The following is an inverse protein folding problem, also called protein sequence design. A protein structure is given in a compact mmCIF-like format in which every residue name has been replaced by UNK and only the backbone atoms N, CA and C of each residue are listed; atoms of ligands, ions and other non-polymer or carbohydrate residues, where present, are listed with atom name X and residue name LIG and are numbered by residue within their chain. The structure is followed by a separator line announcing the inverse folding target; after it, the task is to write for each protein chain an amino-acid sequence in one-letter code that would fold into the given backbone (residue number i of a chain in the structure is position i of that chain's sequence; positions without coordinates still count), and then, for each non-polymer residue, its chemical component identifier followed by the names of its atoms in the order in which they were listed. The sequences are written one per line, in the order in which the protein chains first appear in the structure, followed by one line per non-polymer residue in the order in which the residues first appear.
data_IF_377266596330
#
_entry.id   IF_377266596330
#
_cell.length_a   1.000
_cell.length_b   1.000
_cell.length_c   1.000
_cell.angle_alpha   90.00
_cell.angle_beta   90.00
_cell.angle_gamma   90.00
#
_symmetry.space_group_name_H-M   'P 1'
#
loop_
_entity.id
_entity.type
_entity.pdbx_description
1 polymer ?
#
# COMPACT_ATOMS: atom_id res chain seq x y z
N UNK A 1 57.47 -23.68 74.51
CA UNK A 1 58.01 -22.36 74.16
C UNK A 1 59.08 -22.29 73.32
N UNK A 2 59.20 -21.06 72.27
CA UNK A 2 58.82 -20.53 71.94
C UNK A 2 58.94 -20.27 70.33
N UNK A 3 58.96 -20.17 69.04
CA UNK A 3 57.48 -19.06 68.66
C UNK A 3 58.28 -17.45 69.08
N UNK A 4 59.85 -17.77 68.43
CA UNK A 4 60.21 -16.30 68.05
C UNK A 4 61.03 -15.54 66.87
N UNK A 5 61.32 -17.03 65.84
CA UNK A 5 62.02 -17.04 64.72
C UNK A 5 61.77 -16.39 63.61
N UNK A 6 60.32 -16.02 63.15
CA UNK A 6 59.60 -16.69 62.03
C UNK A 6 58.67 -15.33 61.86
N UNK A 7 58.57 -13.87 62.65
CA UNK A 7 57.88 -13.03 62.44
C UNK A 7 58.45 -11.21 62.45
N UNK A 8 60.02 -11.11 61.97
CA UNK A 8 60.07 -9.76 61.42
C UNK A 8 61.15 -10.02 60.74
N UNK A 9 60.60 -9.61 59.10
CA UNK A 9 60.52 -8.88 58.17
C UNK A 9 61.99 -8.50 57.59
N UNK A 10 62.41 -8.87 56.26
CA UNK A 10 62.68 -7.91 55.18
C UNK A 10 62.55 -7.44 53.87
N UNK A 11 61.70 -6.83 53.28
CA UNK A 11 61.71 -7.11 51.59
C UNK A 11 62.84 -6.35 51.18
N UNK A 12 63.03 -6.07 49.38
CA UNK A 12 62.16 -6.44 48.39
C UNK A 12 63.02 -7.37 47.36
N UNK A 13 62.35 -7.63 46.13
CA UNK A 13 63.00 -7.82 44.95
C UNK A 13 62.25 -8.29 43.73
N UNK A 14 61.30 -7.17 43.30
CA UNK A 14 60.59 -8.07 41.74
C UNK A 14 61.98 -7.55 41.24
N UNK A 15 61.31 -8.27 39.58
CA UNK A 15 60.41 -8.21 38.61
C UNK A 15 60.80 -9.60 38.10
N UNK A 16 59.17 -9.79 37.49
CA UNK A 16 58.60 -9.78 36.19
C UNK A 16 59.13 -11.40 35.30
N UNK A 17 58.37 -12.41 35.43
CA UNK A 17 57.64 -12.60 34.29
C UNK A 17 56.46 -13.95 34.36
N UNK A 18 55.67 -14.09 34.43
CA UNK A 18 54.79 -15.36 34.89
C UNK A 18 54.20 -16.09 33.66
N UNK A 19 54.26 -17.40 33.68
CA UNK A 19 53.82 -18.78 33.28
C UNK A 19 52.73 -18.43 32.43
N UNK A 20 52.59 -19.63 31.50
CA UNK A 20 51.23 -20.24 31.02
C UNK A 20 51.20 -21.36 32.20
N UNK A 21 49.75 -21.78 32.64
CA UNK A 21 48.89 -22.52 31.52
C UNK A 21 47.55 -22.66 31.44
N UNK A 22 46.87 -23.48 30.88
CA UNK A 22 45.53 -24.03 31.05
C UNK A 22 44.03 -24.00 30.94
N UNK A 23 43.98 -24.78 30.65
CA UNK A 23 42.03 -25.04 29.86
C UNK A 23 41.20 -25.46 30.50
N UNK A 24 39.99 -24.68 30.33
CA UNK A 24 38.54 -25.06 30.83
C UNK A 24 37.97 -25.04 31.84
N UNK A 25 37.07 -24.07 32.15
CA UNK A 25 35.83 -23.97 32.57
C UNK A 25 35.06 -23.41 32.07
N UNK A 26 33.75 -23.78 31.48
CA UNK A 26 32.79 -23.14 30.76
C UNK A 26 31.55 -22.73 31.48
N UNK A 27 30.39 -21.98 30.97
CA UNK A 27 29.18 -21.47 31.47
C UNK A 27 28.70 -20.99 32.24
N UNK A 28 28.17 -19.71 32.45
CA UNK A 28 27.04 -19.07 32.47
C UNK A 28 27.29 -17.47 32.93
N UNK A 29 26.94 -17.08 31.59
CA UNK A 29 26.52 -15.50 31.29
C UNK A 29 25.62 -14.97 30.19
N UNK A 30 24.69 -14.44 30.41
CA UNK A 30 23.36 -14.50 29.38
C UNK A 30 24.58 -13.68 28.36
N UNK A 31 24.84 -13.81 27.24
CA UNK A 31 25.39 -13.03 26.31
C UNK A 31 24.39 -11.79 25.77
N UNK A 32 24.02 -10.81 26.15
CA UNK A 32 23.14 -9.66 25.46
C UNK A 32 23.49 -9.59 24.18
N UNK A 33 22.48 -11.23 23.56
CA UNK A 33 22.40 -10.97 21.74
C UNK A 33 22.09 -9.63 21.64
N UNK A 34 21.44 -8.88 22.35
CA UNK A 34 20.53 -7.78 21.70
C UNK A 34 22.15 -6.56 20.77
N UNK A 35 23.39 -6.09 22.06
CA UNK A 35 24.40 -5.69 21.69
C UNK A 35 24.85 -5.87 20.17
N UNK A 36 25.13 -7.31 19.78
CA UNK A 36 26.04 -7.28 18.95
C UNK A 36 25.05 -7.39 17.34
N UNK A 37 24.06 -6.89 17.33
CA UNK A 37 23.14 -6.87 16.22
C UNK A 37 23.09 -5.39 16.04
N UNK A 38 23.85 -4.62 16.74
CA UNK A 38 23.85 -3.10 16.72
C UNK A 38 25.05 -2.25 16.01
N UNK A 39 26.18 -2.67 16.13
CA UNK A 39 27.03 -2.39 15.90
C UNK A 39 28.19 -3.09 14.58
N UNK A 40 27.13 -3.40 13.88
CA UNK A 40 26.91 -3.73 12.13
C UNK A 40 27.00 -2.44 11.34
N UNK A 41 26.60 -1.11 12.10
CA UNK A 41 26.04 0.28 11.99
C UNK A 41 27.14 0.98 11.09
N UNK A 42 28.45 0.67 11.57
CA UNK A 42 29.73 1.53 11.85
C UNK A 42 30.71 1.04 10.57
N UNK A 43 30.52 0.71 9.67
CA UNK A 43 31.40 0.06 8.63
C UNK A 43 30.93 -0.68 7.24
N UNK A 44 29.99 0.65 6.95
CA UNK A 44 29.45 0.80 5.27
C UNK A 44 29.13 -0.67 4.83
N UNK A 45 28.62 -2.00 5.46
CA UNK A 45 28.92 -2.70 4.79
C UNK A 45 27.30 -3.00 4.17
N UNK A 46 27.42 -3.85 2.70
CA UNK A 46 26.35 -3.97 2.55
C UNK A 46 25.03 -3.73 3.17
N UNK A 47 24.02 -3.30 3.44
CA UNK A 47 22.78 -3.80 4.35
C UNK A 47 21.60 -4.24 3.77
N UNK A 48 22.21 -5.38 3.39
CA UNK A 48 21.72 -6.59 2.90
C UNK A 48 22.51 -7.99 2.51
N UNK A 49 22.57 -8.53 3.50
CA UNK A 49 23.26 -9.73 3.66
C UNK A 49 22.34 -11.48 2.74
N UNK A 50 20.94 -10.92 2.87
CA UNK A 50 20.22 -12.09 2.54
C UNK A 50 19.23 -11.52 1.11
N UNK A 51 19.17 -12.28 0.30
CA UNK A 51 18.18 -12.40 -0.20
C UNK A 51 16.82 -13.45 0.11
N UNK A 52 15.11 -12.40 0.07
CA UNK A 52 14.00 -12.88 0.32
C UNK A 52 13.34 -13.69 -0.41
N UNK A 53 12.44 -14.60 -0.45
CA UNK A 53 11.66 -15.42 -1.40
C UNK A 53 10.38 -15.97 -0.55
N UNK A 54 9.70 -15.31 -1.29
CA UNK A 54 7.93 -16.02 -1.07
C UNK A 54 7.24 -16.86 -1.19
N UNK A 55 7.15 -18.00 -0.22
CA UNK A 55 6.85 -19.16 -0.93
C UNK A 55 5.31 -19.65 0.18
N UNK A 56 4.75 -19.99 -1.34
CA UNK A 56 3.21 -20.76 -0.86
C UNK A 56 3.11 -22.17 0.00
N UNK A 57 3.39 -22.46 0.59
CA UNK A 57 3.10 -23.75 1.61
C UNK A 57 2.47 -24.65 0.93
N UNK A 58 0.86 -23.96 0.22
CA UNK A 58 0.52 -25.66 -0.27
C UNK A 58 0.66 -26.31 -1.85
N UNK A 59 1.40 -25.00 -2.65
CA UNK A 59 2.10 -26.15 -3.78
C UNK A 59 3.28 -25.61 -3.92
N UNK A 60 4.15 -25.26 -3.00
CA UNK A 60 5.86 -24.96 -2.74
C UNK A 60 6.27 -23.59 -4.12
N UNK A 61 5.12 -22.75 -4.71
CA UNK A 61 5.20 -21.83 -5.51
C UNK A 61 6.33 -20.98 -4.70
N UNK A 62 7.50 -19.96 -5.26
CA UNK A 62 7.97 -19.16 -4.78
C UNK A 62 8.34 -17.74 -5.36
N UNK A 63 8.50 -16.63 -5.19
CA UNK A 63 8.78 -15.68 -6.15
C UNK A 63 9.93 -14.85 -5.17
N UNK A 64 10.40 -14.28 -5.50
CA UNK A 64 11.47 -13.13 -5.37
C UNK A 64 11.00 -11.54 -4.40
N UNK A 65 11.14 -11.25 -3.24
CA UNK A 65 10.85 -10.34 -2.62
C UNK A 65 11.68 -9.42 -2.16
N UNK A 66 13.02 -9.10 -1.80
CA UNK A 66 14.19 -8.79 -1.47
C UNK A 66 15.23 -9.20 -1.87
N UNK A 67 16.41 -8.57 -2.63
CA UNK A 67 17.21 -9.45 -3.09
C UNK A 67 18.59 -8.73 -2.08
N UNK A 68 18.63 -7.90 -1.44
CA UNK A 68 19.35 -7.29 -0.15
C UNK A 68 18.39 -7.00 0.96
N UNK A 69 17.98 -7.64 1.57
CA UNK A 69 17.03 -7.57 3.27
C UNK A 69 18.47 -7.92 4.18
N UNK A 70 18.24 -7.27 5.41
CA UNK A 70 18.47 -7.35 6.98
C UNK A 70 17.56 -8.07 7.50
N UNK A 71 18.27 -8.74 8.73
CA UNK A 71 17.11 -9.69 9.52
C UNK A 71 15.81 -8.89 9.88
N UNK A 72 15.72 -7.10 10.40
CA UNK A 72 14.84 -6.87 10.72
C UNK A 72 14.05 -6.60 9.39
N UNK A 73 13.68 -6.46 8.37
CA UNK A 73 13.20 -6.40 7.12
C UNK A 73 12.56 -8.12 6.96
N UNK A 74 12.37 -8.66 7.42
CA UNK A 74 12.30 -10.21 7.56
C UNK A 74 10.44 -9.99 7.97
N UNK A 75 10.21 -9.42 9.00
CA UNK A 75 8.57 -8.78 9.50
C UNK A 75 8.22 -8.02 8.50
N UNK A 76 8.32 -7.45 7.68
CA UNK A 76 8.10 -6.17 6.39
C UNK A 76 7.70 -7.39 5.98
N UNK A 77 8.75 -7.57 5.24
CA UNK A 77 8.36 -9.12 4.06
C UNK A 77 7.47 -10.42 4.03
N UNK A 78 7.76 -10.50 5.54
CA UNK A 78 6.37 -11.65 5.92
C UNK A 78 5.21 -10.85 5.60
N UNK A 79 5.22 -9.69 6.04
CA UNK A 79 3.49 -9.58 5.79
C UNK A 79 3.20 -8.80 4.29
N UNK A 80 4.41 -8.97 3.13
CA UNK A 80 4.06 -8.22 2.30
C UNK A 80 3.70 -9.11 1.30
N UNK A 81 4.80 -10.60 1.90
CA UNK A 81 4.66 -12.30 1.50
C UNK A 81 2.66 -12.55 1.63
N UNK A 82 2.32 -12.45 2.86
CA UNK A 82 1.07 -13.05 3.35
C UNK A 82 -0.10 -12.03 2.56
N UNK A 83 0.21 -10.50 2.23
CA UNK A 83 -0.74 -10.04 1.16
C UNK A 83 -0.71 -10.09 -0.33
N UNK A 84 -0.16 -10.88 -0.83
CA UNK A 84 0.67 -11.12 -1.68
C UNK A 84 -0.71 -12.45 -2.46
N UNK A 85 -1.12 -13.48 -1.51
CA UNK A 85 -2.10 -14.01 -1.56
C UNK A 85 -3.21 -14.32 -0.57
N UNK A 86 -3.95 -13.30 -0.37
CA UNK A 86 -5.01 -13.77 0.87
C UNK A 86 -5.87 -14.95 0.31
N UNK A 87 -5.71 -15.47 1.62
CA UNK A 87 -7.06 -17.22 2.07
C UNK A 87 -5.80 -18.34 1.55
N UNK A 88 -4.29 -17.94 1.12
CA UNK A 88 -3.59 -19.46 1.42
C UNK A 88 -2.37 -18.70 2.48
N UNK A 89 -2.36 -20.04 2.85
CA UNK A 89 -1.09 -20.04 4.02
C UNK A 89 0.52 -19.87 3.18
N UNK A 90 1.18 -18.43 3.10
CA UNK A 90 2.60 -17.83 2.69
C UNK A 90 3.41 -17.64 3.79
N UNK A 91 5.16 -18.08 3.22
CA UNK A 91 6.20 -17.53 4.40
C UNK A 91 7.30 -17.19 3.46
N UNK A 92 7.67 -16.40 4.36
CA UNK A 92 9.31 -16.12 3.82
C UNK A 92 10.21 -17.34 4.02
N UNK A 93 11.28 -17.29 2.40
CA UNK A 93 12.30 -18.02 2.95
C UNK A 93 13.78 -17.59 2.74
N UNK A 94 14.92 -17.43 3.29
CA UNK A 94 15.72 -16.29 2.93
C UNK A 94 16.93 -17.57 2.57
N UNK A 95 17.94 -17.06 1.92
CA UNK A 95 19.32 -17.07 1.62
C UNK A 95 20.32 -16.33 2.02
N UNK A 96 21.93 -16.04 1.67
CA UNK A 96 22.80 -15.66 1.82
C UNK A 96 23.06 -15.26 1.05
N UNK A 97 23.45 -15.88 -0.05
CA UNK A 97 24.19 -16.36 -1.21
C UNK A 97 23.07 -15.86 -2.51
N UNK A 98 23.93 -15.25 -3.39
CA UNK A 98 23.28 -14.50 -4.74
C UNK A 98 22.99 -15.85 -5.78
N UNK A 99 23.78 -17.09 -5.56
CA UNK A 99 23.53 -18.21 -6.43
C UNK A 99 23.29 -19.27 -5.24
N UNK A 100 22.56 -19.28 -4.64
CA UNK A 100 22.71 -20.47 -3.50
C UNK A 100 21.19 -21.24 -3.91
N UNK A 101 21.25 -22.18 -3.93
CA UNK A 101 20.07 -23.14 -4.35
C UNK A 101 18.78 -22.66 -3.75
N UNK A 102 18.01 -22.42 -4.36
CA UNK A 102 16.33 -23.19 -3.59
C UNK A 102 15.60 -23.96 -2.89
N UNK A 103 16.30 -25.00 -3.10
CA UNK A 103 16.17 -26.06 -2.21
C UNK A 103 16.72 -25.57 -0.77
N UNK A 104 17.82 -25.20 -0.55
CA UNK A 104 18.69 -25.00 0.82
C UNK A 104 18.04 -23.56 1.21
N UNK A 105 17.34 -22.83 0.77
CA UNK A 105 16.22 -21.74 1.23
C UNK A 105 16.00 -21.56 2.91
N UNK A 106 15.89 -20.85 3.49
CA UNK A 106 15.62 -21.20 5.30
C UNK A 106 14.61 -20.98 5.40
N UNK A 107 13.25 -20.78 6.26
CA UNK A 107 12.32 -20.44 6.04
C UNK A 107 12.56 -19.79 7.47
N UNK A 108 12.03 -18.44 7.41
CA UNK A 108 12.16 -17.15 8.53
C UNK A 108 11.21 -17.59 9.54
N UNK A 109 10.36 -18.32 9.38
CA UNK A 109 9.60 -19.14 10.70
C UNK A 109 9.74 -20.10 11.58
N UNK A 110 10.12 -21.14 10.56
CA UNK A 110 10.27 -22.27 11.05
C UNK A 110 12.04 -22.71 11.14
N UNK A 111 12.96 -21.92 10.65
CA UNK A 111 14.20 -22.12 9.86
C UNK A 111 14.41 -23.62 9.57
N UNK A 112 13.46 -24.41 8.98
CA UNK A 112 13.26 -25.23 8.49
C UNK A 112 13.97 -25.12 6.74
N UNK A 113 14.59 -25.85 5.79
CA UNK A 113 15.30 -25.55 4.64
C UNK A 113 13.72 -26.18 3.74
N UNK A 114 13.59 -24.92 2.50
CA UNK A 114 12.81 -25.19 1.64
C UNK A 114 12.31 -26.85 1.34
N UNK A 115 13.32 -27.70 0.91
CA UNK A 115 13.50 -28.88 0.29
C UNK A 115 12.73 -29.89 1.43
N UNK A 116 12.35 -29.81 2.88
CA UNK A 116 11.87 -30.37 3.46
C UNK A 116 10.35 -30.23 3.73
N UNK A 117 9.77 -28.97 2.90
CA UNK A 117 8.46 -28.56 3.17
C UNK A 117 7.94 -29.82 1.82
N UNK A 118 6.51 -30.45 2.65
CA UNK A 118 6.39 -31.51 1.69
C UNK A 118 5.68 -31.34 0.77
N UNK A 119 5.02 -29.83 -0.01
CA UNK A 119 4.91 -29.56 -1.33
C UNK A 119 5.87 -29.07 -2.24
N UNK A 120 7.28 -28.84 -1.39
CA UNK A 120 8.23 -27.98 -2.05
C UNK A 120 8.55 -28.90 -3.80
N UNK A 121 8.48 -27.88 -4.68
CA UNK A 121 8.33 -27.77 -6.23
C UNK A 121 6.88 -28.31 -7.11
N UNK A 122 5.82 -29.01 -5.60
CA UNK A 122 4.72 -29.28 -6.43
C UNK A 122 4.28 -28.91 -7.88
N UNK A 123 4.21 -27.40 -7.49
CA UNK A 123 4.14 -26.21 -8.99
C UNK A 123 4.81 -26.82 -10.23
N UNK A 124 5.89 -27.49 -10.29
CA UNK A 124 7.07 -27.62 -11.21
C UNK A 124 6.56 -28.91 -12.04
N UNK A 125 5.78 -29.75 -11.05
CA UNK A 125 5.13 -31.35 -11.74
C UNK A 125 4.22 -31.53 -12.48
N UNK A 126 4.13 -31.51 -13.81
CA UNK A 126 3.06 -31.40 -14.31
C UNK A 126 1.85 -32.38 -14.69
N UNK A 127 2.69 -33.28 -13.67
CA UNK A 127 1.27 -34.88 -13.19
C UNK A 127 0.56 -34.22 -12.11
N UNK A 128 1.25 -33.31 -11.48
CA UNK A 128 0.41 -33.28 -9.97
C UNK A 128 -0.86 -31.58 -10.11
N UNK A 129 -2.04 -31.88 -10.29
CA UNK A 129 -3.01 -30.39 -10.20
C UNK A 129 -2.56 -29.79 -8.98
N UNK A 130 -2.64 -28.54 -9.37
CA UNK A 130 -2.34 -27.68 -7.95
C UNK A 130 -3.95 -27.60 -7.34
N UNK A 131 -3.59 -27.91 -5.98
CA UNK A 131 -4.75 -28.25 -4.96
C UNK A 131 -5.78 -26.90 -5.56
N UNK A 132 -7.18 -27.06 -5.13
CA UNK A 132 -7.83 -26.14 -5.57
C UNK A 132 -8.06 -24.77 -4.75
N UNK A 133 -7.44 -24.94 -3.23
CA UNK A 133 -7.40 -23.94 -2.14
C UNK A 133 -6.40 -23.71 -2.76
N UNK A 134 -5.24 -23.81 -3.05
CA UNK A 134 -4.44 -23.01 -3.33
C UNK A 134 -3.83 -22.19 -4.48
N UNK A 135 -4.10 -20.89 -4.02
CA UNK A 135 -3.72 -19.77 -4.93
C UNK A 135 -3.93 -18.74 -4.46
N UNK A 136 -3.56 -17.23 -5.79
CA UNK A 136 -3.53 -16.12 -4.80
C UNK A 136 -5.34 -15.50 -5.17
N UNK A 137 -6.39 -16.61 -6.03
CA UNK A 137 -7.44 -16.23 -6.63
C UNK A 137 -8.38 -16.81 -5.75
N UNK A 138 -8.57 -16.62 -4.10
CA UNK A 138 -9.77 -17.40 -3.59
C UNK A 138 -10.79 -16.56 -3.90
N UNK A 139 -11.89 -17.10 -4.08
CA UNK A 139 -13.29 -16.51 -4.35
C UNK A 139 -13.19 -15.43 -3.37
N UNK A 140 -13.45 -14.25 -4.10
CA UNK A 140 -13.84 -13.13 -3.29
C UNK A 140 -15.34 -13.03 -3.19
N UNK A 141 -15.95 -13.17 -2.03
CA UNK A 141 -16.96 -12.53 -2.30
C UNK A 141 -16.83 -10.92 -1.56
N UNK A 142 -16.36 -10.18 -2.35
CA UNK A 142 -16.43 -8.61 -2.35
C UNK A 142 -15.82 -8.46 -3.89
N UNK A 143 -16.78 -6.84 -4.13
CA UNK A 143 -16.74 -6.90 -5.07
C UNK A 143 -15.57 -5.52 -5.26
N UNK A 144 -14.68 -5.31 -5.67
CA UNK A 144 -13.98 -4.19 -6.09
C UNK A 144 -14.13 -3.09 -6.95
N UNK A 145 -15.18 -2.34 -6.09
CA UNK A 145 -15.94 -1.16 -6.87
C UNK A 145 -14.77 0.11 -7.14
N UNK A 146 -13.26 0.26 -6.75
CA UNK A 146 -12.45 0.80 -7.33
C UNK A 146 -11.46 0.10 -8.37
N UNK A 147 -11.64 0.42 -9.59
CA UNK A 147 -10.89 -0.24 -10.82
C UNK A 147 -11.75 -0.67 -11.96
N UNK A 148 -11.37 -0.33 -13.12
CA UNK A 148 -11.73 -0.92 -14.13
C UNK A 148 -12.50 -2.72 -13.86
N UNK A 149 -13.87 -3.12 -13.57
CA UNK A 149 -14.41 -4.25 -13.63
C UNK A 149 -13.66 -5.62 -14.49
N UNK A 150 -13.30 -6.60 -13.79
CA UNK A 150 -12.98 -7.49 -14.69
C UNK A 150 -13.74 -7.74 -15.55
N UNK A 151 -13.46 -7.89 -17.21
CA UNK A 151 -14.37 -8.25 -18.21
C UNK A 151 -15.28 -9.65 -17.44
N UNK A 152 -16.76 -9.54 -17.08
CA UNK A 152 -17.36 -10.53 -17.12
C UNK A 152 -17.05 -12.19 -17.92
N UNK A 153 -16.31 -12.15 -18.89
CA UNK A 153 -16.06 -12.72 -19.78
C UNK A 153 -14.80 -14.17 -19.07
N UNK A 154 -14.41 -13.84 -18.14
CA UNK A 154 -12.93 -13.93 -17.48
C UNK A 154 -13.42 -15.61 -16.81
N UNK A 155 -14.18 -15.85 -16.23
CA UNK A 155 -14.70 -16.74 -15.33
C UNK A 155 -15.45 -18.22 -16.03
N UNK A 156 -15.62 -17.78 -17.60
CA UNK A 156 -16.17 -19.22 -18.05
C UNK A 156 -14.74 -19.76 -18.80
N UNK A 157 -14.13 -20.34 -18.40
CA UNK A 157 -12.98 -21.26 -19.04
C UNK A 157 -13.92 -22.05 -19.59
N UNK A 158 -14.73 -22.28 -20.40
CA UNK A 158 -15.19 -22.83 -21.53
C UNK A 158 -14.32 -23.45 -22.36
N UNK A 159 -13.64 -24.84 -22.65
CA UNK A 159 -12.81 -25.29 -23.34
C UNK A 159 -13.49 -25.60 -24.83
N UNK A 160 -13.16 -24.39 -25.70
CA UNK A 160 -13.36 -24.77 -26.58
C UNK A 160 -11.99 -23.90 -27.55
N UNK A 161 -11.02 -24.40 -27.87
CA UNK A 161 -10.18 -23.87 -29.23
C UNK A 161 -10.48 -22.99 -30.49
N UNK A 162 -10.74 -22.09 -30.18
CA UNK A 162 -10.78 -20.76 -31.11
C UNK A 162 -10.02 -19.83 -31.62
N UNK A 163 -8.90 -19.62 -32.18
CA UNK A 163 -7.90 -18.75 -31.80
C UNK A 163 -8.28 -17.12 -31.93
N UNK A 164 -9.09 -16.92 -31.07
CA UNK A 164 -9.18 -15.66 -30.69
C UNK A 164 -8.28 -14.76 -31.09
N UNK A 165 -8.26 -13.76 -32.41
CA UNK A 165 -7.23 -12.99 -32.45
C UNK A 165 -8.16 -11.36 -31.49
N UNK A 166 -7.19 -11.03 -30.59
CA UNK A 166 -7.92 -9.46 -30.01
C UNK A 166 -7.72 -8.55 -30.91
N UNK A 167 -9.11 -8.10 -31.28
CA UNK A 167 -8.73 -7.18 -31.65
C UNK A 167 -8.19 -6.17 -31.51
N UNK A 168 -7.01 -5.37 -31.88
CA UNK A 168 -6.66 -4.07 -30.88
C UNK A 168 -7.84 -2.67 -30.66
N UNK A 169 -7.83 -2.23 -29.33
CA UNK A 169 -8.55 -1.15 -28.93
C UNK A 169 -8.20 0.01 -29.17
N UNK A 170 -8.21 1.13 -29.87
CA UNK A 170 -7.28 2.20 -29.66
C UNK A 170 -6.78 2.69 -28.16
N UNK A 171 -5.72 2.92 -27.92
CA UNK A 171 -5.36 3.41 -26.47
C UNK A 171 -5.92 4.72 -26.11
N UNK A 172 -6.72 4.85 -25.28
CA UNK A 172 -7.24 6.20 -24.83
C UNK A 172 -5.76 7.29 -24.70
N UNK A 173 -6.28 8.26 -24.87
CA UNK A 173 -5.39 9.16 -24.95
C UNK A 173 -4.91 9.63 -23.53
N UNK A 174 -3.66 9.52 -23.06
CA UNK A 174 -2.95 9.29 -21.72
C UNK A 174 -3.49 10.98 -21.14
N UNK A 175 -3.07 11.84 -21.51
CA UNK A 175 -3.94 13.34 -21.50
C UNK A 175 -5.30 13.39 -21.29
N UNK A 176 -5.89 12.23 -21.45
CA UNK A 176 -7.61 12.92 -21.04
C UNK A 176 -7.69 12.74 -19.51
N UNK A 177 -8.36 13.67 -18.96
CA UNK A 177 -9.25 13.32 -17.65
C UNK A 177 -10.41 12.30 -17.89
N UNK A 178 -10.78 11.68 -16.82
CA UNK A 178 -11.89 11.14 -17.02
C UNK A 178 -12.99 11.74 -17.27
N UNK A 179 -13.18 12.99 -17.15
CA UNK A 179 -14.26 14.01 -17.05
C UNK A 179 -14.48 13.63 -18.90
N UNK A 180 -13.51 14.19 -19.32
CA UNK A 180 -13.43 14.62 -20.35
C UNK A 180 -13.86 13.51 -21.49
N UNK A 181 -13.44 12.18 -20.94
CA UNK A 181 -13.81 10.22 -21.19
C UNK A 181 -15.36 10.88 -21.57
N UNK A 182 -15.38 10.62 -20.34
CA UNK A 182 -17.59 10.27 -19.86
C UNK A 182 -17.88 11.48 -21.02
N UNK A 183 -17.25 12.38 -21.25
CA UNK A 183 -18.57 13.67 -22.12
C UNK A 183 -18.43 13.25 -23.40
N UNK A 184 -17.00 12.33 -23.70
CA UNK A 184 -17.04 12.08 -25.14
C UNK A 184 -17.66 10.92 -25.25
N UNK A 185 -17.93 10.30 -24.51
CA UNK A 185 -18.85 8.68 -24.70
C UNK A 185 -20.25 9.36 -24.54
N UNK A 186 -20.53 10.12 -23.33
CA UNK A 186 -22.14 10.84 -23.61
C UNK A 186 -22.25 11.36 -24.98
N UNK A 187 -21.72 12.09 -26.16
CA UNK A 187 -22.06 12.25 -26.61
C UNK A 187 -22.21 14.19 -26.88
N UNK A 188 -21.71 14.39 -25.50
CA UNK A 188 -21.69 16.07 -25.18
C UNK A 188 -20.98 16.73 -25.32
N UNK A 189 -21.03 16.72 -27.31
CA UNK A 189 -20.28 17.45 -28.57
C UNK A 189 -20.37 19.26 -27.92
N UNK A 190 -19.62 19.90 -28.83
CA UNK A 190 -19.72 21.23 -28.57
C UNK A 190 -21.07 21.92 -29.94
N UNK A 191 -21.62 20.94 -30.47
CA UNK A 191 -22.60 21.04 -31.07
C UNK A 191 -23.72 20.56 -30.43
N UNK A 192 -23.79 19.66 -29.33
CA UNK A 192 -24.90 19.57 -28.33
C UNK A 192 -24.83 20.12 -27.42
N UNK A 193 -24.03 21.01 -27.04
CA UNK A 193 -23.90 22.27 -26.12
C UNK A 193 -24.62 23.38 -26.46
N UNK A 194 -24.72 23.67 -27.73
CA UNK A 194 -25.07 24.69 -28.59
C UNK A 194 -26.42 24.44 -28.53
N UNK A 195 -26.65 23.26 -28.86
CA UNK A 195 -28.35 22.60 -29.09
C UNK A 195 -29.51 23.25 -27.76
N UNK A 196 -28.57 22.73 -26.81
CA UNK A 196 -29.16 22.82 -25.09
C UNK A 196 -28.63 24.63 -24.67
N UNK A 197 -27.74 25.06 -25.63
CA UNK A 197 -27.82 26.45 -24.88
C UNK A 197 -28.66 27.03 -25.93
N UNK A 198 -29.85 27.18 -26.55
CA UNK A 198 -30.33 28.20 -27.31
C UNK A 198 -31.77 27.87 -26.09
N UNK A 199 -31.29 29.72 -25.88
CA UNK A 199 -32.77 29.85 -24.82
C UNK A 199 -33.91 29.72 -25.21
N UNK A 200 -35.25 29.25 -25.41
CA UNK A 200 -36.11 29.33 -25.82
C UNK A 200 -37.00 30.65 -25.91
N UNK A 201 -36.92 31.33 -27.01
CA UNK A 201 -37.23 32.58 -26.90
C UNK A 201 -38.63 32.74 -26.30
N UNK A 202 -38.52 33.11 -25.13
CA UNK A 202 -40.30 33.03 -24.18
C UNK A 202 -41.19 33.96 -25.55
N UNK A 203 -42.05 33.08 -25.63
CA UNK A 203 -43.26 33.46 -26.75
C UNK A 203 -43.71 34.65 -26.15
N UNK A 204 -44.16 35.11 -26.68
CA UNK A 204 -44.57 37.11 -25.63
C UNK A 204 -45.72 36.50 -25.27
N UNK A 205 -45.84 36.51 -23.65
CA UNK A 205 -47.03 36.42 -22.93
C UNK A 205 -46.53 38.17 -22.65
N UNK A 206 -47.67 39.08 -23.42
CA UNK A 206 -47.31 40.14 -22.86
C UNK A 206 -48.13 40.28 -21.46
N UNK A 207 -47.06 40.79 -20.83
CA UNK A 207 -47.51 41.22 -18.90
C UNK A 207 -48.64 42.12 -19.51
N UNK A 208 -49.77 42.40 -19.08
CA UNK A 208 -50.99 42.87 -19.48
C UNK A 208 -50.58 44.68 -18.88
N UNK A 209 -51.16 45.54 -18.92
CA UNK A 209 -50.87 46.98 -18.65
C UNK A 209 -50.87 47.50 -17.25
N UNK A 210 -50.68 48.16 -16.23
CA UNK A 210 -50.60 47.78 -14.91
C UNK A 210 -52.01 48.28 -14.26
N UNK A 211 -53.32 49.26 -14.75
CA UNK A 211 -54.07 48.88 -14.66
C UNK A 211 -55.00 47.80 -14.85
N UNK A 212 -54.83 46.42 -15.07
CA UNK A 212 -55.65 45.35 -14.92
C UNK A 212 -54.94 44.26 -13.63
N UNK A 213 -53.96 44.82 -13.04
CA UNK A 213 -53.43 43.96 -11.61
C UNK A 213 -54.02 43.98 -10.63
N UNK A 214 -55.30 43.27 -10.25
CA UNK A 214 -55.83 42.99 -9.15
C UNK A 214 -54.90 42.43 -7.72
N UNK A 215 -54.00 43.34 -7.32
CA UNK A 215 -53.56 43.17 -6.32
C UNK A 215 -54.38 43.35 -4.97
N UNK A 216 -54.69 42.29 -4.29
CA UNK A 216 -55.69 42.37 -2.61
C UNK A 216 -54.68 42.70 -2.08
N UNK A 217 -54.61 44.15 -1.05
CA UNK A 217 -53.67 44.80 -0.19
C UNK A 217 -54.42 44.20 1.16
N UNK A 218 -53.78 42.81 1.81
CA UNK A 218 -54.31 42.14 3.10
C UNK A 218 -53.69 42.42 3.92
N UNK A 219 -54.29 43.87 4.90
CA UNK A 219 -53.26 44.05 5.85
C UNK A 219 -53.19 45.70 6.36
N UNK A 220 -53.08 46.05 7.92
CA UNK A 220 -53.45 47.33 7.98
C UNK A 220 -52.33 48.48 7.43
N UNK A 221 -53.51 49.81 7.00
CA UNK A 221 -51.95 50.30 5.66
C UNK A 221 -51.37 51.08 6.73
N UNK A 222 -49.87 50.72 6.40
CA UNK A 222 -48.76 51.03 7.54
C UNK A 222 -48.02 52.23 6.66
N UNK A 223 -48.57 52.70 5.65
CA UNK A 223 -47.69 53.51 4.91
C UNK A 223 -48.52 54.48 3.76
N UNK A 224 -48.43 55.95 3.80
CA UNK A 224 -48.83 56.95 3.11
C UNK A 224 -49.09 56.31 1.22
N UNK A 225 -49.77 56.88 0.67
CA UNK A 225 -50.44 56.32 -0.90
C UNK A 225 -49.44 56.94 -2.19
N UNK A 226 -48.55 55.98 -2.23
CA UNK A 226 -47.35 56.31 -3.40
C UNK A 226 -47.82 57.68 -4.27
N UNK A 227 -48.33 58.18 -4.42
CA UNK A 227 -48.78 59.52 -4.69
C UNK A 227 -48.26 61.00 -3.94
N UNK A 228 -48.20 60.84 -2.40
CA UNK A 228 -48.34 61.49 -1.74
C UNK A 228 -46.82 61.23 -1.52
N UNK A 229 -45.57 60.55 -2.04
CA UNK A 229 -44.56 59.99 -1.81
C UNK A 229 -43.21 60.61 -2.52
N UNK A 230 -44.16 61.25 -3.43
CA UNK A 230 -43.06 61.84 -4.84
C UNK A 230 -42.29 63.42 -5.00
N UNK A 231 -43.13 63.83 -3.43
CA UNK A 231 -42.28 65.03 -3.06
C UNK A 231 -41.44 65.25 -1.58
N UNK A 232 -40.28 64.11 -1.89
CA UNK A 232 -38.99 63.94 -1.30
C UNK A 232 -37.56 64.17 -1.90
N UNK A 233 -37.39 65.43 -1.86
CA UNK A 233 -36.56 65.92 -2.73
C UNK A 233 -34.88 65.81 -1.81
N UNK A 234 -34.21 64.53 -1.71
CA UNK A 234 -33.08 64.67 -1.11
C UNK A 234 -31.95 66.10 -1.42
N UNK A 235 -31.69 66.79 0.38
CA UNK A 235 -30.93 67.43 0.07
C UNK A 235 -29.53 66.80 -0.72
N UNK A 236 -29.13 68.59 -1.56
CA UNK A 236 -27.47 68.30 -1.81
C UNK A 236 -26.47 68.00 -0.88
N UNK A 237 -25.72 67.01 -1.51
CA UNK A 237 -24.19 66.79 -0.41
C UNK A 237 -23.43 67.77 -0.53
N UNK A 238 -23.32 68.49 1.13
CA UNK A 238 -22.52 69.42 1.23
C UNK A 238 -20.68 69.29 0.48
N UNK A 239 -20.52 70.32 -0.42
CA UNK A 239 -19.07 69.76 -0.75
C UNK A 239 -17.97 70.22 0.85
N UNK A 240 -16.83 69.58 0.77
CA UNK A 240 -15.94 69.51 2.16
C UNK A 240 -14.83 70.29 1.46
N UNK A 241 -14.09 71.16 2.70
CA UNK A 241 -13.22 72.02 1.99
C UNK A 241 -11.84 70.95 1.89
#
# INVERSE_FOLDING_TARGET
GNLLDQLLGSEPGAPDQPDEPDQAEELNQPRNIRTMLNNADELGQPRGEFRTMCVRTCDGYFFPMSNAASPGDFERDQKNCESSCPGTEMQVFYTRGLNDDSASMTSSVTGRPYIELPTAYLYKQSDMPRPPACGCNAAQNFEIIAGNPPSPEQSEANVETTPFIPLPVARPDPGADPETLANAQGGLDREAIRRLAVKPVPSPTSLPPPEQRKVRVVGPTFLPDPAAATALQAPDPKAVP
#
